data_IF_373540221210
#
_entry.id   IF_373540221210
#
_cell.length_a   1.000
_cell.length_b   1.000
_cell.length_c   1.000
_cell.angle_alpha   90.00
_cell.angle_beta   90.00
_cell.angle_gamma   90.00
#
_symmetry.space_group_name_H-M   'P 1'
#
loop_
_entity.id
_entity.type
_entity.pdbx_description
1 polymer ?
#
# COMPACT_ATOMS: atom_id res chain seq x y z
N UNK A 1 12.14 -16.41 7.13
CA UNK A 1 13.23 -16.42 7.21
C UNK A 1 13.74 -15.15 7.20
N UNK A 2 15.28 -14.86 7.21
CA UNK A 2 16.10 -14.13 7.73
C UNK A 2 16.68 -13.41 6.20
N UNK A 3 16.06 -13.77 5.22
CA UNK A 3 16.74 -13.44 4.04
C UNK A 3 16.12 -13.01 2.80
N UNK A 4 16.34 -12.20 2.01
CA UNK A 4 15.66 -11.31 1.01
C UNK A 4 16.71 -12.20 -0.93
N UNK A 5 15.40 -12.35 -1.46
CA UNK A 5 15.69 -12.69 -3.03
C UNK A 5 16.02 -11.55 -3.77
N UNK A 6 17.11 -10.83 -4.33
CA UNK A 6 17.59 -10.27 -4.97
C UNK A 6 17.11 -10.61 -6.55
N UNK A 7 15.67 -10.37 -6.54
CA UNK A 7 15.05 -10.05 -8.09
C UNK A 7 16.03 -9.97 -9.37
N UNK A 8 16.30 -8.45 -9.10
CA UNK A 8 16.90 -8.43 -10.26
C UNK A 8 18.38 -9.39 -10.50
N UNK A 9 19.14 -9.39 -9.49
CA UNK A 9 20.63 -10.36 -9.49
C UNK A 9 19.80 -12.06 -10.12
N UNK A 10 18.84 -12.35 -9.69
CA UNK A 10 18.06 -13.63 -10.05
C UNK A 10 17.76 -13.57 -11.73
N UNK A 11 17.27 -12.73 -11.82
CA UNK A 11 17.31 -12.20 -13.45
C UNK A 11 18.56 -12.27 -14.31
N UNK A 12 19.06 -10.89 -14.07
CA UNK A 12 20.63 -11.20 -14.77
C UNK A 12 21.34 -12.26 -14.90
N UNK A 13 21.33 -13.38 -13.48
CA UNK A 13 21.95 -14.74 -13.96
C UNK A 13 21.16 -16.17 -14.42
N UNK A 14 19.73 -15.24 -15.23
CA UNK A 14 18.96 -15.85 -15.79
C UNK A 14 17.99 -17.44 -15.49
N UNK A 15 17.67 -16.47 -13.86
CA UNK A 15 17.07 -17.85 -13.30
C UNK A 15 15.50 -17.55 -13.44
N UNK A 16 15.45 -16.02 -13.81
CA UNK A 16 14.31 -15.94 -13.61
C UNK A 16 13.98 -14.83 -15.43
N UNK A 17 12.59 -14.87 -16.01
CA UNK A 17 12.71 -13.95 -17.48
C UNK A 17 11.28 -13.67 -17.41
N UNK A 18 11.64 -12.89 -18.41
CA UNK A 18 10.00 -11.71 -18.96
C UNK A 18 10.11 -10.24 -18.32
N UNK A 19 9.46 -10.02 -18.49
CA UNK A 19 9.39 -8.34 -18.61
C UNK A 19 9.08 -8.40 -17.27
N UNK A 20 8.29 -9.17 -16.65
CA UNK A 20 7.91 -8.54 -15.10
C UNK A 20 9.27 -9.22 -14.22
N UNK A 21 9.99 -9.94 -14.66
CA UNK A 21 11.41 -9.69 -13.38
C UNK A 21 12.15 -9.14 -14.07
N UNK A 22 12.66 -8.26 -15.50
CA UNK A 22 13.36 -7.46 -15.20
C UNK A 22 12.49 -5.79 -15.21
N UNK A 23 11.33 -5.83 -14.96
CA UNK A 23 10.55 -4.64 -14.20
C UNK A 23 11.22 -4.69 -12.93
N UNK A 24 11.84 -5.89 -12.10
CA UNK A 24 12.01 -5.97 -10.44
C UNK A 24 14.03 -5.53 -10.64
N UNK A 25 14.83 -5.20 -11.33
CA UNK A 25 15.94 -3.84 -11.77
C UNK A 25 15.16 -2.80 -10.99
N UNK A 26 14.09 -2.06 -11.67
CA UNK A 26 14.21 -0.72 -11.33
C UNK A 26 14.05 -0.56 -9.74
N UNK A 27 14.13 0.65 -9.54
CA UNK A 27 14.34 1.21 -7.80
C UNK A 27 13.08 1.04 -7.32
N UNK A 28 11.96 0.95 -8.27
CA UNK A 28 10.43 0.85 -7.93
C UNK A 28 9.39 -0.27 -8.61
N UNK A 29 7.93 -0.23 -8.41
CA UNK A 29 7.93 -1.79 -8.66
C UNK A 29 6.56 -1.23 -9.33
N UNK A 30 6.73 0.27 -10.02
CA UNK A 30 5.74 0.84 -10.67
C UNK A 30 5.48 0.54 -12.39
N UNK A 31 6.36 0.21 -13.29
CA UNK A 31 6.73 -0.96 -13.77
C UNK A 31 6.01 -2.42 -13.83
N UNK A 32 6.77 -2.75 -12.54
CA UNK A 32 6.07 -4.14 -12.94
C UNK A 32 4.40 -4.03 -12.45
N UNK A 33 4.09 -3.06 -11.58
CA UNK A 33 2.12 -3.05 -11.47
C UNK A 33 1.64 -2.67 -12.89
N UNK A 34 2.60 -1.92 -13.45
CA UNK A 34 1.32 -1.61 -14.47
C UNK A 34 1.87 -2.61 -15.77
N UNK A 35 2.23 -4.29 -15.66
CA UNK A 35 2.18 -5.07 -16.25
C UNK A 35 1.28 -5.63 -16.69
N UNK A 36 0.53 -5.49 -15.45
CA UNK A 36 -1.12 -6.52 -15.56
C UNK A 36 -0.97 -7.66 -14.81
N UNK A 37 -1.87 -8.52 -14.86
CA UNK A 37 -2.00 -9.59 -13.94
C UNK A 37 -1.60 -10.89 -14.58
N UNK A 38 -1.31 -11.29 -15.48
CA UNK A 38 -0.74 -12.43 -16.70
C UNK A 38 0.87 -12.05 -16.12
N UNK A 39 1.50 -11.04 -15.89
CA UNK A 39 3.17 -10.92 -15.93
C UNK A 39 3.60 -11.60 -14.02
N UNK A 40 2.14 -10.89 -13.45
CA UNK A 40 2.19 -10.79 -12.14
C UNK A 40 2.79 -12.22 -11.39
N UNK A 41 0.86 -13.09 -12.10
CA UNK A 41 1.18 -14.77 -12.05
C UNK A 41 2.82 -15.09 -12.52
N UNK A 42 2.97 -14.76 -13.47
CA UNK A 42 4.32 -15.38 -14.25
C UNK A 42 5.34 -15.28 -13.49
N UNK A 43 5.72 -14.30 -12.90
CA UNK A 43 6.86 -13.61 -12.14
C UNK A 43 6.66 -14.33 -10.83
N UNK A 44 5.37 -14.60 -9.89
CA UNK A 44 5.03 -15.88 -9.09
C UNK A 44 5.09 -17.06 -9.18
N UNK A 45 5.04 -17.72 -10.10
CA UNK A 45 4.97 -18.77 -10.52
C UNK A 45 6.67 -19.05 -10.38
N UNK A 46 7.50 -17.71 -11.36
CA UNK A 46 9.03 -18.29 -11.25
C UNK A 46 9.63 -18.53 -9.63
N UNK A 47 9.39 -17.39 -9.17
CA UNK A 47 9.99 -17.13 -8.26
C UNK A 47 9.22 -18.50 -6.78
N UNK A 48 8.64 -18.96 -7.22
CA UNK A 48 7.56 -19.87 -6.27
C UNK A 48 8.50 -21.15 -6.49
N UNK A 49 8.80 -21.27 -8.04
CA UNK A 49 10.05 -22.26 -8.22
C UNK A 49 11.08 -22.55 -7.98
N UNK A 50 12.24 -21.52 -7.90
CA UNK A 50 12.67 -21.16 -7.34
C UNK A 50 13.60 -20.83 -6.10
N UNK A 51 12.23 -20.63 -5.20
CA UNK A 51 12.54 -20.54 -3.89
C UNK A 51 11.83 -22.00 -3.58
N UNK A 52 11.39 -22.92 -4.10
CA UNK A 52 10.28 -24.23 -3.27
C UNK A 52 11.79 -25.43 -2.89
N UNK A 53 11.90 -25.88 -1.50
CA UNK A 53 12.52 -26.46 -1.09
C UNK A 53 12.48 -27.82 -2.57
N UNK A 54 14.01 -28.24 -2.42
CA UNK A 54 14.13 -29.33 -3.85
C UNK A 54 13.68 -28.85 -5.17
N UNK A 55 13.39 -27.42 -5.57
CA UNK A 55 13.28 -27.14 -6.43
C UNK A 55 15.28 -26.70 -7.15
N UNK A 56 14.88 -25.08 -7.34
CA UNK A 56 16.45 -24.89 -8.14
C UNK A 56 17.13 -23.95 -6.62
N UNK A 57 17.37 -24.28 -5.85
CA UNK A 57 17.40 -24.28 -4.51
C UNK A 57 18.76 -23.42 -4.38
N UNK A 58 19.87 -24.12 -5.33
CA UNK A 58 21.21 -24.11 -4.90
C UNK A 58 21.55 -22.72 -6.08
N UNK A 59 20.57 -22.61 -7.05
CA UNK A 59 20.67 -21.34 -7.77
C UNK A 59 19.62 -20.20 -6.69
N UNK A 60 19.19 -19.96 -6.40
CA UNK A 60 18.47 -19.19 -5.59
C UNK A 60 19.35 -18.84 -4.40
N UNK A 61 19.62 -19.65 -4.14
CA UNK A 61 20.81 -19.11 -2.64
C UNK A 61 21.41 -18.26 -3.06
N UNK A 62 22.51 -18.45 -4.59
CA UNK A 62 23.02 -17.17 -4.91
C UNK A 62 22.81 -15.84 -5.25
N UNK A 63 21.41 -15.63 -4.92
CA UNK A 63 20.72 -14.31 -5.27
C UNK A 63 19.97 -13.65 -3.73
N UNK A 64 20.54 -14.51 -2.77
CA UNK A 64 19.79 -14.50 -1.41
C UNK A 64 20.89 -13.53 -0.84
N UNK A 65 20.13 -12.13 -0.17
CA UNK A 65 21.02 -11.19 0.96
C UNK A 65 20.12 -11.21 1.90
N UNK A 66 21.37 -11.42 2.93
CA UNK A 66 20.40 -11.16 4.55
C UNK A 66 19.53 -9.94 4.75
N UNK A 67 18.37 -9.94 5.42
CA UNK A 67 17.73 -8.94 5.79
C UNK A 67 18.05 -8.17 6.84
N UNK A 68 18.85 -8.18 7.43
CA UNK A 68 19.99 -6.92 8.27
C UNK A 68 20.41 -6.11 7.21
N UNK A 69 21.13 -6.60 6.18
CA UNK A 69 21.60 -5.72 5.13
C UNK A 69 20.76 -5.02 4.36
N UNK A 70 19.65 -5.21 4.22
CA UNK A 70 18.86 -4.71 3.46
C UNK A 70 18.18 -3.25 3.78
N UNK A 71 18.51 -2.14 3.21
CA UNK A 71 17.24 -0.94 3.43
C UNK A 71 16.39 -0.89 2.47
N UNK A 72 15.07 -0.82 3.28
CA UNK A 72 13.65 -0.83 3.05
C UNK A 72 13.32 0.33 2.63
N UNK A 73 12.81 0.87 1.46
CA UNK A 73 12.26 1.89 1.07
C UNK A 73 10.77 1.63 0.45
N UNK A 74 10.32 3.21 0.32
CA UNK A 74 8.32 3.10 -0.22
C UNK A 74 9.03 2.15 -1.45
N UNK A 75 7.97 0.82 -1.70
CA UNK A 75 8.02 0.36 -2.98
C UNK A 75 7.50 0.99 -4.27
N UNK A 76 6.88 1.78 -4.07
CA UNK A 76 6.51 2.79 -5.22
C UNK A 76 6.33 4.27 -5.47
N UNK A 77 6.52 4.47 -6.33
CA UNK A 77 6.13 6.28 -6.51
C UNK A 77 4.35 5.95 -6.71
N UNK A 78 3.87 6.88 -5.40
CA UNK A 78 2.60 7.11 -5.00
C UNK A 78 2.58 8.77 -5.46
N UNK A 79 1.07 8.36 -6.56
CA UNK A 79 0.98 9.59 -6.66
C UNK A 79 -0.12 10.14 -6.16
N UNK A 80 -1.00 9.41 -5.79
CA UNK A 80 -2.28 9.45 -5.09
C UNK A 80 -2.31 8.46 -4.25
N UNK A 81 -3.56 8.69 -3.18
CA UNK A 81 -4.72 7.46 -2.50
C UNK A 81 -5.28 8.35 -2.00
N UNK A 82 -6.71 7.46 -2.40
CA UNK A 82 -7.86 6.80 -1.84
C UNK A 82 -8.20 6.08 -0.35
N UNK A 83 -8.62 7.19 0.89
CA UNK A 83 -8.64 6.84 1.81
C UNK A 83 -9.94 6.62 2.64
N UNK A 84 -10.32 4.93 2.30
CA UNK A 84 -11.68 4.51 2.77
C UNK A 84 -11.88 4.52 3.98
N UNK A 85 -13.23 4.90 4.52
CA UNK A 85 -13.58 4.77 5.98
C UNK A 85 -15.23 3.15 5.70
N UNK A 86 -14.27 2.13 5.45
CA UNK A 86 -14.71 0.63 4.57
C UNK A 86 -14.91 -0.04 6.11
N UNK A 87 -14.88 -0.16 7.14
CA UNK A 87 -15.08 -0.78 8.45
C UNK A 87 -16.15 -0.04 9.33
N UNK A 88 -17.51 -1.24 9.26
CA UNK A 88 -18.64 -0.46 9.60
C UNK A 88 -18.75 -0.71 10.87
N UNK A 89 -17.63 -1.99 11.62
CA UNK A 89 -17.64 -1.66 13.10
C UNK A 89 -16.87 -0.38 13.86
N UNK A 90 -15.30 0.05 12.63
CA UNK A 90 -14.60 1.20 13.19
C UNK A 90 -15.68 2.54 12.90
N UNK A 91 -16.34 2.58 11.96
CA UNK A 91 -17.18 3.70 11.78
C UNK A 91 -18.71 4.22 12.88
N UNK A 92 -19.01 2.67 13.16
CA UNK A 92 -19.86 2.48 14.34
C UNK A 92 -19.03 2.75 15.17
N UNK A 93 -18.02 2.31 16.01
CA UNK A 93 -17.51 2.91 17.38
C UNK A 93 -17.18 4.40 17.21
N UNK A 94 -16.38 4.51 16.37
CA UNK A 94 -16.27 6.52 16.10
C UNK A 94 -17.12 6.85 16.05
N UNK A 95 -18.57 6.89 15.84
CA UNK A 95 -19.96 7.17 15.13
C UNK A 95 -20.44 7.95 16.99
N UNK A 96 -20.31 6.40 17.53
CA UNK A 96 -20.90 6.24 19.08
C UNK A 96 -20.66 7.37 19.85
N UNK A 97 -19.21 7.97 19.42
CA UNK A 97 -18.65 8.98 20.72
C UNK A 97 -18.75 10.15 20.09
N UNK A 98 -19.23 10.78 18.79
CA UNK A 98 -19.82 11.68 18.14
C UNK A 98 -21.27 12.05 18.23
N UNK A 99 -21.90 10.75 18.26
CA UNK A 99 -23.90 10.51 17.23
C UNK A 99 -24.62 9.20 18.18
N UNK A 100 -24.53 9.04 19.44
CA UNK A 100 -24.82 8.29 19.99
C UNK A 100 -25.90 7.25 19.58
N UNK A 101 -26.99 8.23 19.20
CA UNK A 101 -28.20 7.86 18.74
C UNK A 101 -28.31 7.68 17.71
N UNK A 102 -27.55 8.28 16.52
CA UNK A 102 -27.22 7.60 14.98
C UNK A 102 -26.03 7.64 15.24
N UNK A 103 -25.18 6.40 15.14
CA UNK A 103 -23.69 6.44 15.07
C UNK A 103 -23.08 6.39 13.25
N UNK A 104 -23.82 5.82 12.52
CA UNK A 104 -23.91 5.75 11.02
C UNK A 104 -24.41 7.11 9.96
N UNK A 105 -23.49 7.61 8.78
CA UNK A 105 -24.27 8.08 7.99
C UNK A 105 -25.53 7.48 7.08
N UNK A 106 -26.45 7.93 7.03
CA UNK A 106 -27.94 7.59 6.51
C UNK A 106 -27.22 6.36 5.28
N UNK A 107 -26.72 7.26 4.39
CA UNK A 107 -25.78 6.41 3.02
C UNK A 107 -24.23 5.60 3.63
N UNK A 108 -24.10 5.64 4.86
CA UNK A 108 -23.04 4.59 4.81
C UNK A 108 -22.71 3.60 4.19
N UNK A 109 -23.97 2.50 4.04
CA UNK A 109 -24.24 1.60 3.40
C UNK A 109 -24.24 1.05 2.03
N UNK A 110 -24.41 2.26 1.66
CA UNK A 110 -24.72 2.28 -0.08
C UNK A 110 -23.61 3.39 -1.02
N UNK A 111 -22.61 4.03 -0.76
CA UNK A 111 -22.12 5.01 -1.22
C UNK A 111 -20.52 4.78 -0.22
N UNK A 112 -19.80 4.54 -0.81
CA UNK A 112 -18.61 4.44 -0.41
C UNK A 112 -17.83 5.58 0.12
N UNK A 113 -17.67 5.52 1.20
CA UNK A 113 -17.37 7.64 1.68
C UNK A 113 -15.41 6.84 2.00
N UNK A 114 -15.34 8.14 1.43
CA UNK A 114 -13.53 8.14 1.34
C UNK A 114 -12.99 9.52 1.57
N UNK A 115 -11.73 9.81 1.21
CA UNK A 115 -11.42 11.30 1.09
C UNK A 115 -10.06 10.73 0.26
N UNK A 116 -9.86 12.22 -0.09
CA UNK A 116 -8.47 12.17 -0.78
C UNK A 116 -7.15 12.10 -0.03
N UNK A 117 -6.27 11.29 0.17
CA UNK A 117 -5.21 11.55 1.00
C UNK A 117 -4.36 12.10 0.59
N UNK A 118 -3.09 12.43 2.30
CA UNK A 118 -2.13 12.86 1.41
C UNK A 118 -0.80 11.94 1.23
N UNK A 119 -0.60 11.97 -0.41
CA UNK A 119 0.43 10.74 -0.84
C UNK A 119 2.12 11.51 -0.18
N UNK A 120 1.87 12.64 -0.10
CA UNK A 120 3.37 13.40 -0.07
C UNK A 120 3.87 13.04 1.47
N UNK A 121 3.14 12.04 2.05
CA UNK A 121 3.70 12.09 3.72
C UNK A 121 3.90 10.25 3.87
N UNK A 122 3.66 10.16 2.49
CA UNK A 122 3.97 8.41 2.45
C UNK A 122 5.40 8.17 3.24
N UNK A 123 5.93 7.30 4.21
CA UNK A 123 7.01 6.96 4.58
C UNK A 123 7.31 5.89 5.07
N UNK A 124 8.36 5.17 4.84
CA UNK A 124 9.21 3.89 5.29
C UNK A 124 8.27 3.25 6.82
N UNK A 125 8.34 2.36 7.35
CA UNK A 125 8.44 2.28 8.90
C UNK A 125 9.61 2.66 9.49
N UNK A 126 9.58 2.77 11.00
CA UNK A 126 10.48 2.91 11.20
C UNK A 126 10.80 4.32 11.55
N UNK A 127 10.31 5.31 10.32
CA UNK A 127 10.22 6.75 10.60
C UNK A 127 9.81 7.30 11.56
N UNK A 128 10.45 8.33 12.51
CA UNK A 128 9.93 9.07 13.33
C UNK A 128 8.57 9.74 12.71
N UNK A 129 8.08 10.18 13.57
CA UNK A 129 6.46 11.37 13.25
C UNK A 129 6.93 12.26 14.49
N UNK A 130 6.91 13.65 14.21
CA UNK A 130 6.77 14.69 14.72
C UNK A 130 5.42 15.16 15.02
N UNK A 131 5.24 15.36 16.32
CA UNK A 131 3.89 15.74 16.66
C UNK A 131 3.98 17.19 15.82
N UNK A 132 2.60 17.35 15.23
CA UNK A 132 2.16 18.48 14.21
C UNK A 132 1.65 19.62 15.24
N UNK A 133 1.93 21.00 14.34
CA UNK A 133 1.26 22.30 15.21
C UNK A 133 0.74 22.82 13.95
N UNK A 134 -0.54 23.17 14.93
CA UNK A 134 -1.36 24.29 14.26
C UNK A 134 -2.21 25.07 14.80
N UNK A 135 -3.53 25.46 13.93
CA UNK A 135 -4.54 26.04 14.72
C UNK A 135 -5.44 25.56 15.37
N UNK A 136 -5.55 25.78 16.69
CA UNK A 136 -6.02 25.15 17.82
C UNK A 136 -7.43 26.02 17.98
N UNK A 137 -8.55 25.80 18.09
CA UNK A 137 -9.81 26.58 18.37
C UNK A 137 -11.08 25.61 19.32
N UNK A 138 -10.99 25.87 20.32
CA UNK A 138 -11.69 25.19 21.71
C UNK A 138 -13.08 26.27 21.68
N UNK A 139 -14.00 25.12 21.86
CA UNK A 139 -15.62 25.40 21.44
C UNK A 139 -16.01 27.14 21.93
N UNK A 140 -15.19 27.35 23.26
CA UNK A 140 -16.09 28.65 23.69
C UNK A 140 -14.56 29.56 23.09
N UNK A 141 -13.78 29.74 22.60
CA UNK A 141 -12.80 30.13 22.40
C UNK A 141 -13.17 31.24 20.97
N UNK A 142 -13.28 32.79 21.07
CA UNK A 142 -13.20 33.41 20.00
C UNK A 142 -12.45 33.15 18.92
N UNK A 143 -11.22 33.34 19.11
CA UNK A 143 -10.21 33.17 17.99
C UNK A 143 -9.59 31.74 17.98
N UNK A 144 -8.87 31.23 16.98
CA UNK A 144 -7.94 30.17 17.14
C UNK A 144 -6.45 30.49 17.95
N UNK A 145 -5.76 29.69 18.24
CA UNK A 145 -4.45 29.66 18.83
C UNK A 145 -2.99 28.49 17.95
N UNK A 146 -2.07 29.11 17.82
CA UNK A 146 -1.11 28.13 17.41
C UNK A 146 -0.43 27.21 17.98
N UNK A 147 -0.77 26.06 18.27
CA UNK A 147 0.10 25.62 19.45
C UNK A 147 0.34 23.87 18.20
N UNK A 148 0.98 22.70 19.87
CA UNK A 148 1.37 21.83 19.15
C UNK A 148 -0.64 21.26 19.48
N UNK A 149 -0.54 19.84 18.28
CA UNK A 149 -1.79 19.28 18.19
C UNK A 149 -2.13 18.40 19.60
N UNK A 150 -3.09 18.62 20.03
CA UNK A 150 -3.60 18.19 21.48
C UNK A 150 -3.97 16.62 21.42
N UNK A 151 -4.42 16.22 20.21
CA UNK A 151 -5.08 15.03 20.06
C UNK A 151 -4.32 14.34 18.65
N UNK A 152 -3.70 13.39 19.12
CA UNK A 152 -2.72 12.73 18.34
C UNK A 152 -3.87 11.48 18.36
N UNK A 153 -4.02 11.10 16.92
CA UNK A 153 -4.67 9.36 17.00
C UNK A 153 -3.51 8.81 15.62
N UNK A 154 -3.76 7.76 16.00
CA UNK A 154 -3.19 6.99 14.56
C UNK A 154 -4.36 5.60 14.35
N UNK A 155 -4.30 5.40 13.11
CA UNK A 155 -4.81 3.84 12.53
C UNK A 155 -4.03 2.45 12.09
N UNK A 156 -4.46 1.54 12.63
CA UNK A 156 -3.83 0.66 11.47
C UNK A 156 -4.52 0.26 10.14
N UNK A 157 -4.60 0.45 9.38
CA UNK A 157 -4.97 -0.21 7.85
C UNK A 157 -4.25 -0.46 6.98
N UNK A 158 -5.13 -1.58 5.78
CA UNK A 158 -4.91 -2.41 5.06
C UNK A 158 -4.71 -1.18 3.42
N UNK A 159 -3.24 -0.92 3.02
CA UNK A 159 -3.16 -0.12 1.78
C UNK A 159 -2.97 -1.29 0.33
N UNK A 160 -3.70 -0.78 -0.52
CA UNK A 160 -3.99 -1.66 -2.19
C UNK A 160 -3.51 -1.10 -2.55
N UNK A 161 -2.38 -1.64 -3.03
CA UNK A 161 -1.25 -0.68 -4.69
C UNK A 161 -2.13 -1.51 -5.56
N UNK A 162 -2.54 -0.58 -6.57
CA UNK A 162 -3.31 -0.37 -7.72
C UNK A 162 -2.69 -0.70 -8.56
N UNK A 163 -2.54 -1.55 -9.82
CA UNK A 163 -1.80 -1.74 -11.42
C UNK A 163 -2.10 -0.80 -12.23
N UNK A 164 -2.63 -1.71 -13.14
CA UNK A 164 -2.78 -0.98 -14.85
C UNK A 164 -4.21 0.27 -14.21
N UNK A 165 -4.43 1.09 -15.10
CA UNK A 165 -5.54 2.28 -14.62
C UNK A 165 -6.72 1.35 -15.62
N UNK A 166 -7.50 2.65 -15.58
CA UNK A 166 -8.29 2.53 -16.68
C UNK A 166 -8.31 3.73 -17.31
N UNK A 167 -9.08 3.83 -18.63
CA UNK A 167 -9.04 5.00 -19.26
C UNK A 167 -10.00 5.80 -18.78
N UNK A 168 -9.51 7.53 -18.57
CA UNK A 168 -10.28 8.92 -17.70
C UNK A 168 -12.23 8.75 -18.10
N UNK A 169 -12.68 8.56 -17.44
CA UNK A 169 -13.91 8.81 -17.68
C UNK A 169 -14.51 7.02 -17.95
N UNK A 170 -13.94 6.05 -17.76
CA UNK A 170 -14.53 4.73 -18.04
C UNK A 170 -14.05 4.18 -16.95
N UNK A 171 -15.70 3.30 -16.12
CA UNK A 171 -15.87 2.88 -14.84
C UNK A 171 -15.12 1.35 -15.31
N UNK A 172 -14.25 0.74 -13.89
CA UNK A 172 -13.85 -0.69 -14.09
C UNK A 172 -15.05 -1.62 -13.47
N UNK A 173 -15.39 -2.73 -14.55
CA UNK A 173 -16.54 -3.69 -13.21
C UNK A 173 -16.46 -4.22 -12.92
N UNK A 174 -17.13 -4.44 -11.54
CA UNK A 174 -16.89 -4.62 -10.47
C UNK A 174 -16.20 -6.23 -10.93
N UNK A 175 -16.88 -7.15 -11.92
CA UNK A 175 -16.18 -8.67 -11.89
C UNK A 175 -15.04 -8.14 -12.41
N UNK A 176 -14.21 -7.31 -12.87
CA UNK A 176 -13.29 -7.11 -13.25
C UNK A 176 -11.67 -6.58 -12.29
N UNK A 177 -12.65 -5.56 -11.36
CA UNK A 177 -12.01 -5.60 -10.58
C UNK A 177 -10.39 -5.77 -9.76
N UNK A 178 -10.34 -7.30 -9.44
CA UNK A 178 -9.57 -7.83 -8.45
C UNK A 178 -8.43 -8.11 -10.10
N UNK A 179 -8.52 -7.38 -11.38
CA UNK A 179 -7.69 -7.55 -12.43
C UNK A 179 -6.69 -6.38 -11.99
N UNK A 180 -7.53 -5.29 -11.13
CA UNK A 180 -6.43 -4.11 -11.38
C UNK A 180 -5.89 -3.96 -10.13
N UNK A 181 -6.08 -4.85 -9.17
CA UNK A 181 -5.33 -4.84 -7.57
C UNK A 181 -3.55 -5.48 -7.67
N UNK A 182 -2.52 -4.96 -7.61
CA UNK A 182 -1.62 -5.41 -7.95
C UNK A 182 -0.96 -6.17 -6.15
N UNK A 183 -1.33 -5.85 -5.11
CA UNK A 183 -1.38 -6.53 -3.85
C UNK A 183 -1.26 -5.46 -2.89
N UNK A 184 -1.44 -5.92 -1.80
CA UNK A 184 -1.48 -5.19 -0.28
C UNK A 184 -0.19 -5.10 0.49
#
# INVERSE_FOLDING_TARGET
GNQILDVGKAFDAGYLKGDAAAACKESTLNTLMGLGREHWVSLRDQLSKLLRSGGNEKEGRTCLVPMAEAEMTVPARIGDFTDFYSSINHATNVGRMFRPDNPLLPNYKYVPIAYHGRSSSIRVSGTPTKRPAGQLKGPDAETPNFDACRRLDYETELGVFVGPGNMLGSAIPLEEAEDHVFGL
#
